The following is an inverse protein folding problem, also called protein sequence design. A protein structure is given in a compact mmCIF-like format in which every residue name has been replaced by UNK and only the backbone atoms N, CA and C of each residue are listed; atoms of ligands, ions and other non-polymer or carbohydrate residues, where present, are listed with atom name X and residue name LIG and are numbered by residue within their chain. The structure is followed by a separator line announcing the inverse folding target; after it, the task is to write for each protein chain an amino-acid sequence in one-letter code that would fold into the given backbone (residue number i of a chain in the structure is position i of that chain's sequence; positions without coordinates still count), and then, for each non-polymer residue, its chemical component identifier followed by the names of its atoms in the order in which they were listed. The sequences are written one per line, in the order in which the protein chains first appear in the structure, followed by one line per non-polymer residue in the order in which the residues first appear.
data_IF_922905845127
#
_entry.id   IF_922905845127
#
_cell.length_a   1.000
_cell.length_b   1.000
_cell.length_c   1.000
_cell.angle_alpha   90.00
_cell.angle_beta   90.00
_cell.angle_gamma   90.00
#
_symmetry.space_group_name_H-M   'P 1'
#
loop_
_entity.id
_entity.type
_entity.pdbx_description
1 polymer ?
#
# COMPACT_ATOMS: atom_id res chain seq x y z
N UNK A 1 5.90 1.28 -2.16
CA UNK A 1 4.57 1.58 -1.60
C UNK A 1 4.71 3.10 -0.22
N UNK A 2 5.48 2.54 0.42
CA UNK A 2 5.94 3.56 1.69
C UNK A 2 6.87 5.38 1.14
N UNK A 3 8.00 4.48 0.41
CA UNK A 3 8.37 5.62 -0.33
C UNK A 3 7.94 6.62 -0.98
N UNK A 4 6.99 5.89 -1.55
CA UNK A 4 6.06 7.10 -2.59
C UNK A 4 4.75 7.43 -1.93
N UNK A 5 4.17 7.30 -0.45
CA UNK A 5 3.14 7.80 0.11
C UNK A 5 3.78 8.56 1.34
N UNK A 6 5.11 8.02 2.28
CA UNK A 6 5.30 8.81 3.21
C UNK A 6 6.55 9.70 2.95
N UNK A 7 7.08 9.36 1.82
CA UNK A 7 8.58 10.38 1.62
C UNK A 7 9.92 9.41 2.32
N UNK A 8 9.74 8.21 2.84
CA UNK A 8 10.68 7.69 3.70
C UNK A 8 11.75 7.52 2.53
N UNK A 9 13.03 8.16 3.44
CA UNK A 9 14.36 8.11 2.01
C UNK A 9 15.82 7.47 2.65
N UNK A 10 15.79 7.06 4.06
CA UNK A 10 16.79 6.84 4.51
C UNK A 10 16.94 5.06 4.93
N UNK A 11 17.82 5.23 5.20
CA UNK A 11 18.34 3.00 5.24
C UNK A 11 18.20 2.58 3.84
N UNK A 12 17.46 1.14 4.22
CA UNK A 12 17.07 0.32 3.25
C UNK A 12 16.16 1.34 1.88
N UNK A 13 15.15 2.36 2.42
CA UNK A 13 14.61 3.27 1.56
C UNK A 13 15.48 3.89 0.22
N UNK A 14 16.77 4.29 0.70
CA UNK A 14 17.74 4.56 -0.48
C UNK A 14 17.26 4.26 -2.13
N UNK A 15 17.36 2.37 -1.70
CA UNK A 15 17.33 1.80 -3.08
C UNK A 15 15.83 2.04 -3.82
N UNK A 16 14.72 2.80 -3.36
CA UNK A 16 13.63 3.53 -3.92
C UNK A 16 13.41 4.58 -4.21
N UNK A 17 13.08 4.91 -5.61
CA UNK A 17 12.61 6.22 -6.46
C UNK A 17 11.44 6.85 -5.60
N UNK A 18 10.51 5.79 -5.16
CA UNK A 18 9.04 5.97 -5.04
C UNK A 18 8.02 6.54 -5.89
N UNK A 19 8.25 6.09 -7.14
CA UNK A 19 7.66 6.44 -8.26
C UNK A 19 6.27 5.65 -8.90
N UNK A 20 5.28 5.93 -9.42
CA UNK A 20 4.87 4.92 -10.15
C UNK A 20 4.94 4.32 -11.09
N UNK A 21 6.53 4.36 -11.90
CA UNK A 21 6.91 3.58 -12.49
C UNK A 21 7.98 2.26 -12.25
N UNK A 22 8.42 2.59 -10.90
CA UNK A 22 8.73 1.42 -9.58
C UNK A 22 7.86 0.52 -9.53
N UNK A 23 6.19 1.19 -9.18
CA UNK A 23 4.97 0.35 -8.52
C UNK A 23 4.44 -0.40 -10.01
N UNK A 24 4.80 0.11 -11.34
CA UNK A 24 4.38 -0.35 -12.46
C UNK A 24 5.14 -2.08 -12.34
N UNK A 25 6.44 -1.33 -12.51
CA UNK A 25 7.44 -2.73 -12.78
C UNK A 25 6.82 -3.64 -11.49
N UNK A 26 6.90 -3.50 -10.42
CA UNK A 26 6.27 -4.37 -9.71
C UNK A 26 5.14 -5.00 -9.83
N UNK A 27 3.97 -4.24 -10.77
CA UNK A 27 2.84 -5.22 -10.45
C UNK A 27 3.07 -5.97 -11.74
N UNK A 28 3.87 -5.48 -12.76
CA UNK A 28 4.42 -6.39 -14.24
C UNK A 28 5.27 -7.46 -13.76
N UNK A 29 6.19 -7.75 -13.16
CA UNK A 29 6.94 -8.98 -12.63
C UNK A 29 6.84 -9.53 -11.31
N UNK A 30 6.32 -8.59 -10.47
CA UNK A 30 6.27 -9.28 -8.83
C UNK A 30 7.45 -8.39 -7.70
N UNK A 31 8.24 -8.22 -8.36
CA UNK A 31 9.82 -7.67 -7.75
C UNK A 31 10.00 -6.64 -8.19
N UNK A 32 10.85 -5.37 -7.36
CA UNK A 32 11.46 -4.11 -8.00
C UNK A 32 12.75 -4.78 -9.13
N UNK A 33 13.82 -5.31 -7.59
CA UNK A 33 15.10 -5.46 -7.85
C UNK A 33 15.46 -7.09 -8.43
N UNK A 34 15.60 -7.53 -9.50
CA UNK A 34 16.05 -8.34 -10.06
C UNK A 34 16.89 -8.70 -10.94
N UNK A 35 18.19 -8.53 -10.17
CA UNK A 35 19.61 -8.65 -10.48
C UNK A 35 20.41 -6.48 -10.38
N UNK A 36 19.96 -5.81 -10.61
CA UNK A 36 20.08 -4.12 -10.32
C UNK A 36 20.73 -4.10 -9.26
N UNK A 37 22.19 -3.52 -9.51
CA UNK A 37 22.74 -2.77 -7.78
C UNK A 37 21.41 -2.50 -7.22
N UNK A 38 21.89 -2.63 -5.97
CA UNK A 38 21.55 -1.85 -4.35
C UNK A 38 22.90 -1.38 -4.09
N UNK A 39 22.21 0.34 -4.04
CA UNK A 39 23.24 1.28 -3.07
C UNK A 39 23.57 0.80 -1.63
N UNK A 40 22.22 0.57 -1.58
CA UNK A 40 22.33 0.23 0.20
C UNK A 40 23.19 -0.90 0.64
N UNK A 41 22.95 -2.58 -0.55
CA UNK A 41 23.60 -3.38 -0.38
C UNK A 41 24.92 -3.54 -0.94
N UNK A 42 25.36 -2.71 -1.83
CA UNK A 42 26.48 -2.17 -2.27
C UNK A 42 27.08 -3.26 -3.33
N UNK A 43 25.81 -4.45 -4.49
CA UNK A 43 26.09 -5.79 -4.74
C UNK A 43 24.73 -5.14 -5.49
N UNK A 44 24.42 -6.06 -6.43
CA UNK A 44 23.17 -6.68 -7.04
C UNK A 44 22.53 -7.08 -6.17
N UNK A 45 20.62 -7.07 -6.21
CA UNK A 45 19.66 -7.46 -5.54
C UNK A 45 19.06 -8.51 -6.36
N UNK A 46 18.17 -9.11 -6.02
CA UNK A 46 17.16 -10.07 -6.54
C UNK A 46 18.09 -11.21 -7.68
N UNK A 47 17.23 -11.49 -8.67
CA UNK A 47 16.94 -12.68 -9.65
C UNK A 47 16.49 -12.45 -10.27
N UNK A 48 16.35 -12.58 -11.76
CA UNK A 48 14.89 -12.89 -12.40
C UNK A 48 13.93 -14.04 -12.28
N UNK A 49 12.90 -13.26 -12.01
CA UNK A 49 11.98 -13.97 -11.51
C UNK A 49 11.01 -14.58 -12.68
N UNK A 50 11.43 -14.92 -13.82
CA UNK A 50 10.21 -14.41 -15.03
C UNK A 50 9.54 -16.43 -14.96
N UNK A 51 10.36 -17.28 -14.08
CA UNK A 51 9.87 -18.45 -13.94
C UNK A 51 8.75 -18.73 -12.54
N UNK A 52 8.91 -17.79 -12.07
CA UNK A 52 7.75 -17.55 -10.93
C UNK A 52 6.35 -17.08 -11.40
N UNK A 53 5.09 -17.64 -10.35
CA UNK A 53 3.54 -17.43 -11.20
C UNK A 53 3.70 -16.70 -10.29
N UNK A 54 2.78 -15.20 -10.67
CA UNK A 54 2.13 -14.40 -10.03
C UNK A 54 1.60 -14.43 -9.01
N UNK A 55 0.48 -15.16 -9.15
CA UNK A 55 -0.18 -15.72 -7.93
C UNK A 55 0.35 -16.24 -6.80
N UNK A 56 1.71 -16.86 -7.29
CA UNK A 56 2.32 -17.58 -5.69
C UNK A 56 2.98 -16.26 -5.14
N UNK A 57 3.23 -14.86 -5.59
CA UNK A 57 3.74 -14.01 -4.64
C UNK A 57 2.83 -13.70 -3.15
N UNK A 58 3.16 -13.29 -2.28
CA UNK A 58 2.48 -12.55 -1.40
C UNK A 58 2.58 -11.05 -1.34
N UNK A 59 2.29 -10.13 -1.28
CA UNK A 59 2.51 -8.49 -0.89
C UNK A 59 2.03 -8.23 0.03
N UNK A 60 2.29 -7.33 0.93
CA UNK A 60 1.64 -6.11 1.68
C UNK A 60 2.00 -4.77 1.55
N UNK A 61 1.08 -4.04 1.74
CA UNK A 61 1.73 -2.48 2.10
C UNK A 61 2.41 -2.33 3.65
N UNK A 62 2.06 -3.00 4.22
CA UNK A 62 2.80 -2.87 5.51
C UNK A 62 2.64 -4.31 5.89
N UNK A 63 4.04 -4.38 6.70
CA UNK A 63 3.65 -5.93 7.62
C UNK A 63 3.95 -6.21 9.22
N UNK A 64 4.43 -6.51 10.35
CA UNK A 64 5.24 -6.65 11.56
C UNK A 64 5.93 -6.04 11.40
N UNK A 65 7.01 -6.55 10.46
CA UNK A 65 8.42 -6.29 10.45
C UNK A 65 8.49 -4.70 9.83
N UNK A 66 7.75 -3.97 8.98
CA UNK A 66 7.92 -3.04 8.95
C UNK A 66 7.45 -1.68 9.80
N UNK A 67 6.30 -2.23 10.52
CA UNK A 67 5.80 -1.44 11.34
C UNK A 67 6.77 -1.37 12.75
N UNK A 68 6.80 -3.19 12.99
CA UNK A 68 7.40 -2.93 14.44
C UNK A 68 9.34 -2.75 14.74
N UNK A 69 9.66 -2.28 13.22
CA UNK A 69 11.19 -2.20 12.96
C UNK A 69 11.16 -0.47 12.91
N UNK A 70 9.98 0.38 13.39
CA UNK A 70 9.81 1.39 13.34
C UNK A 70 10.24 1.99 15.02
N UNK A 71 10.67 3.15 15.31
CA UNK A 71 11.09 3.79 16.69
C UNK A 71 9.43 3.61 17.73
N UNK A 72 8.72 3.92 16.80
CA UNK A 72 7.33 3.91 17.93
C UNK A 72 6.26 3.63 17.50
N UNK A 73 6.70 2.42 16.47
CA UNK A 73 5.63 1.07 15.85
C UNK A 73 4.41 2.00 15.05
N UNK A 74 4.91 3.19 14.64
CA UNK A 74 3.81 4.27 13.96
C UNK A 74 3.36 3.26 12.30
N UNK A 75 2.04 2.92 11.94
CA UNK A 75 2.05 2.02 10.37
C UNK A 75 1.57 3.60 9.50
N UNK A 76 1.72 2.53 8.92
CA UNK A 76 1.87 3.92 7.20
C UNK A 76 0.44 4.76 7.38
N UNK A 77 -0.48 4.17 6.89
CA UNK A 77 -1.59 4.94 7.37
C UNK A 77 -1.54 6.25 8.46
N UNK A 78 -0.79 6.12 9.03
CA UNK A 78 -0.68 7.16 10.29
C UNK A 78 0.13 8.44 10.14
N UNK A 79 0.86 8.07 8.64
CA UNK A 79 1.88 8.77 8.27
C UNK A 79 1.78 9.65 6.87
N UNK A 80 0.74 8.72 6.01
CA UNK A 80 0.09 8.73 4.59
C UNK A 80 -1.41 9.80 4.74
N UNK A 81 -1.28 10.50 3.71
CA UNK A 81 -1.96 10.79 3.46
C UNK A 81 -3.66 9.83 3.05
N UNK A 82 -4.75 10.59 4.08
CA UNK A 82 -5.79 9.22 4.13
C UNK A 82 -6.57 8.63 2.80
N UNK A 83 -6.22 9.95 1.74
CA UNK A 83 -6.78 9.71 0.35
C UNK A 83 -5.73 8.84 -0.67
N UNK A 84 -4.61 9.08 -0.21
CA UNK A 84 -3.24 8.42 -0.76
C UNK A 84 -3.34 6.97 -0.32
N UNK A 85 -3.99 6.49 0.84
CA UNK A 85 -3.90 5.45 1.76
C UNK A 85 -4.81 4.42 1.29
N UNK A 86 -6.19 4.78 0.86
CA UNK A 86 -7.34 4.49 0.41
C UNK A 86 -6.83 3.91 -1.14
N UNK A 87 -6.17 4.81 -1.84
CA UNK A 87 -5.83 4.42 -3.42
C UNK A 87 -4.26 3.39 -3.31
N UNK A 88 -3.78 3.32 -2.10
CA UNK A 88 -2.43 2.43 -1.98
C UNK A 88 -3.10 0.95 -1.18
N UNK A 89 -3.93 1.07 -0.85
CA UNK A 89 -4.66 -0.42 -0.42
C UNK A 89 -5.66 -0.24 -1.67
N UNK A 90 -6.03 0.57 -2.67
CA UNK A 90 -6.90 -0.09 -3.84
C UNK A 90 -6.04 -1.26 -4.87
N UNK A 91 -4.59 -0.51 -4.97
CA UNK A 91 -3.67 -1.15 -5.44
C UNK A 91 -3.52 -2.70 -5.19
N UNK A 92 -2.97 -2.58 -3.75
CA UNK A 92 -3.12 -3.69 -2.78
C UNK A 92 -4.55 -5.09 -3.07
N UNK A 93 -5.32 -4.32 -2.96
CA UNK A 93 -6.48 -5.45 -2.82
C UNK A 93 -7.00 -5.84 -4.88
N UNK A 94 -6.46 -5.26 -5.53
CA UNK A 94 -6.72 -4.96 -6.90
C UNK A 94 -5.29 -6.14 -7.64
N UNK A 95 -4.09 -5.88 -7.21
CA UNK A 95 -3.02 -6.66 -7.66
C UNK A 95 -2.95 -8.10 -8.21
N UNK A 96 -2.63 -8.64 -9.20
CA UNK A 96 -2.45 -10.09 -9.45
C UNK A 96 -1.95 -11.02 -9.07
N UNK A 97 -0.84 -10.16 -7.70
CA UNK A 97 -0.87 -11.30 -6.53
C UNK A 97 -1.64 -11.41 -5.19
N UNK A 98 -1.36 -12.50 -4.35
CA UNK A 98 -2.01 -12.42 -2.89
C UNK A 98 -1.74 -11.27 -2.34
N UNK A 99 -2.69 -10.53 -1.70
CA UNK A 99 -2.64 -9.55 -0.66
C UNK A 99 -2.65 -10.17 0.66
N UNK A 100 -1.73 -9.85 1.20
CA UNK A 100 -1.67 -9.64 3.09
C UNK A 100 -1.81 -8.50 3.93
N UNK A 101 -3.34 -8.41 4.76
CA UNK A 101 -3.32 -7.68 5.67
C UNK A 101 -3.22 -7.69 6.81
N UNK A 102 -2.06 -7.04 7.44
CA UNK A 102 -1.97 -6.91 8.21
C UNK A 102 -3.19 -6.55 9.28
N UNK A 103 -3.11 -6.97 10.74
CA UNK A 103 -4.02 -6.91 11.53
C UNK A 103 -3.91 -5.49 11.72
N UNK A 104 -5.88 -5.08 11.97
CA UNK A 104 -6.45 -3.46 12.11
C UNK A 104 -6.21 -2.79 11.05
N UNK A 105 -5.62 -3.08 10.12
CA UNK A 105 -5.46 -2.69 8.74
C UNK A 105 -6.35 -2.58 8.12
N UNK A 106 -7.16 -3.10 7.73
CA UNK A 106 -8.92 -3.08 7.47
C UNK A 106 -9.46 -1.77 7.95
N UNK A 107 -9.64 -1.29 9.15
CA UNK A 107 -10.51 -0.37 9.73
C UNK A 107 -9.13 0.91 9.87
N UNK A 108 -7.92 1.47 9.23
CA UNK A 108 -6.93 2.09 9.91
C UNK A 108 -6.99 2.15 11.15
N UNK A 109 -6.36 1.17 11.82
CA UNK A 109 -6.49 1.51 13.56
C UNK A 109 -5.53 2.64 14.13
N UNK A 110 -6.01 3.23 14.73
CA UNK A 110 -5.35 4.18 15.77
C UNK A 110 -3.83 3.29 16.54
N UNK A 111 -3.97 2.07 16.85
CA UNK A 111 -3.31 1.31 17.86
C UNK A 111 -1.72 1.35 17.07
N UNK A 112 -0.92 1.63 17.76
CA UNK A 112 0.69 1.00 16.33
C UNK A 112 0.53 -0.34 17.22
N UNK A 113 1.80 -0.63 16.18
CA UNK A 113 2.26 -2.02 16.86
C UNK A 113 3.80 -1.84 16.81
N UNK A 114 4.25 -1.49 18.43
CA UNK A 114 5.41 -1.68 18.70
C UNK A 114 6.23 -2.73 18.96
N UNK A 115 7.34 -3.38 18.84
CA UNK A 115 8.41 -3.89 18.92
C UNK A 115 8.59 -4.46 20.51
N UNK A 116 7.61 -5.86 20.89
CA UNK A 116 7.75 -5.91 22.33
C UNK A 116 8.03 -7.41 22.32
N UNK A 117 8.72 -7.65 23.69
CA UNK A 117 9.28 -9.10 23.84
C UNK A 117 9.21 -9.09 25.01
N UNK A 118 9.33 -10.50 25.95
CA UNK A 118 9.30 -11.20 26.81
C UNK A 118 10.69 -12.24 27.25
N UNK A 119 12.01 -11.54 27.00
CA UNK A 119 12.96 -12.23 27.17
C UNK A 119 13.25 -12.72 28.96
N UNK A 120 14.63 -13.32 29.15
CA UNK A 120 15.21 -13.38 29.86
C UNK A 120 16.27 -12.09 30.55
N UNK A 121 15.98 -11.54 31.55
CA UNK A 121 16.53 -9.94 32.04
C UNK A 121 17.68 -9.58 31.32
N UNK A 122 18.69 -10.42 31.40
CA UNK A 122 20.41 -10.50 30.44
C UNK A 122 19.79 -9.80 28.63
N UNK A 123 19.01 -10.52 28.39
CA UNK A 123 19.07 -10.73 26.80
C UNK A 123 17.92 -9.30 26.36
N UNK A 124 16.63 -9.25 27.39
CA UNK A 124 16.21 -8.37 27.31
C UNK A 124 16.73 -6.82 27.36
N UNK A 125 17.55 -6.81 28.57
CA UNK A 125 18.32 -5.39 28.10
C UNK A 125 19.31 -5.42 26.78
N UNK A 126 19.84 -6.49 26.63
CA UNK A 126 20.89 -6.19 25.54
C UNK A 126 19.86 -5.56 23.74
N UNK A 127 18.41 -6.15 24.17
CA UNK A 127 17.91 -5.76 23.10
C UNK A 127 17.48 -4.39 23.47
N UNK A 128 17.13 -4.01 24.54
CA UNK A 128 16.72 -2.44 24.23
C UNK A 128 17.74 -1.37 24.19
N UNK A 129 18.55 -2.10 24.40
CA UNK A 129 20.37 -1.36 24.33
C UNK A 129 20.62 -1.42 22.72
N UNK A 130 20.23 -2.23 22.10
CA UNK A 130 20.44 -2.25 20.62
C UNK A 130 19.66 -2.02 19.89
N UNK A 131 18.26 -1.32 20.07
CA UNK A 131 17.09 -0.81 19.66
C UNK A 131 17.66 0.61 19.97
N UNK A 132 18.09 1.19 21.16
CA UNK A 132 18.47 2.50 21.10
C UNK A 132 19.61 3.11 20.35
N UNK A 133 20.40 2.30 20.30
CA UNK A 133 21.63 2.26 19.32
C UNK A 133 21.09 2.13 17.89
N UNK A 134 20.42 1.34 17.45
CA UNK A 134 19.69 1.62 16.04
C UNK A 134 19.03 2.91 15.79
N UNK A 135 18.23 3.42 16.43
CA UNK A 135 17.34 4.47 16.50
C UNK A 135 17.99 6.01 16.71
N UNK A 136 19.34 5.66 16.89
CA UNK A 136 20.21 6.93 17.19
C UNK A 136 20.90 7.58 16.34
N UNK A 137 20.96 6.46 15.31
CA UNK A 137 21.08 7.09 13.70
C UNK A 137 20.19 7.88 13.23
N UNK A 138 18.75 8.06 13.32
CA UNK A 138 17.87 9.00 12.78
C UNK A 138 17.84 9.92 13.62
N UNK A 139 17.71 11.16 12.91
CA UNK A 139 17.95 13.03 13.35
C UNK A 139 17.08 12.60 14.60
N UNK A 140 15.68 12.26 14.22
CA UNK A 140 14.58 12.56 15.32
C UNK A 140 14.81 11.76 16.95
N UNK A 141 15.86 10.77 16.65
CA UNK A 141 16.23 9.82 18.42
C UNK A 141 17.58 10.21 18.27
N UNK A 142 17.87 11.61 17.35
CA UNK A 142 19.68 11.77 18.28
C UNK A 142 19.82 11.85 19.35
N UNK A 143 19.02 12.61 20.28
CA UNK A 143 19.06 13.33 21.53
C UNK A 143 18.27 12.58 22.37
N UNK A 144 19.08 12.26 23.95
CA UNK A 144 18.77 11.43 24.81
C UNK A 144 17.12 11.65 25.46
N UNK A 145 16.44 13.18 24.80
CA UNK A 145 14.95 13.24 25.65
C UNK A 145 13.71 12.28 24.58
N UNK A 146 14.36 12.23 23.04
CA UNK A 146 13.83 12.01 21.99
C UNK A 146 13.98 10.45 21.91
N UNK A 147 15.34 9.84 22.84
CA UNK A 147 15.83 8.34 22.66
C UNK A 147 14.59 7.94 23.72
N UNK A 148 14.27 8.44 24.57
CA UNK A 148 13.48 8.27 25.68
C UNK A 148 12.23 8.20 25.78
N UNK A 149 11.73 8.33 24.55
CA UNK A 149 10.57 8.30 24.03
C UNK A 149 9.97 6.87 23.45
N UNK A 150 11.05 6.31 22.69
CA UNK A 150 11.09 4.67 22.36
C UNK A 150 11.10 4.23 23.16
N UNK A 151 9.20 3.26 23.18
CA UNK A 151 8.95 2.38 24.09
C UNK A 151 10.25 0.86 24.11
N UNK A 152 10.17 1.10 25.74
CA UNK A 152 10.95 -0.17 25.70
C UNK A 152 10.38 -1.81 25.61
N UNK A 153 11.09 -2.58 24.73
CA UNK A 153 10.30 -3.91 24.75
C UNK A 153 9.90 -5.24 25.25
N UNK A 154 10.56 -5.04 26.83
CA UNK A 154 10.42 -5.32 27.71
C UNK A 154 9.06 -5.31 28.77
N UNK A 155 8.70 -4.19 28.35
CA UNK A 155 7.78 -3.50 29.50
C UNK A 155 6.18 -4.03 28.54
N UNK A 156 5.56 -4.12 29.64
CA UNK A 156 4.19 -4.81 29.37
C UNK A 156 3.46 -3.69 28.48
N UNK A 157 3.46 -2.54 28.99
CA UNK A 157 2.72 -1.26 28.73
C UNK A 157 2.75 -1.24 27.22
N UNK A 158 4.00 -1.61 26.46
CA UNK A 158 4.49 -1.86 25.25
C UNK A 158 3.50 -2.62 24.28
N UNK A 159 3.51 -3.70 24.90
CA UNK A 159 2.76 -4.80 24.32
C UNK A 159 0.90 -4.12 24.22
N UNK A 160 0.60 -4.26 25.38
CA UNK A 160 -0.78 -3.58 25.63
C UNK A 160 -1.18 -2.35 24.98
N UNK A 161 -0.22 -1.19 24.30
CA UNK A 161 -0.43 0.27 23.68
C UNK A 161 -0.57 -0.75 22.15
N UNK A 162 0.02 -1.65 21.46
CA UNK A 162 -0.09 -2.75 20.36
C UNK A 162 -1.59 -3.47 19.99
N UNK A 163 -1.92 -3.52 21.20
CA UNK A 163 -3.35 -4.09 21.22
C UNK A 163 -4.44 -3.55 20.08
N UNK A 164 -5.16 -3.75 19.74
CA UNK A 164 -6.62 -3.56 18.57
C UNK A 164 -7.46 -2.95 19.28
N UNK A 165 -7.75 -1.37 19.45
CA UNK A 165 -9.24 -0.82 19.84
C UNK A 165 -10.06 -1.55 18.48
N UNK A 166 -11.10 -2.57 19.20
CA UNK A 166 -12.05 -3.09 18.28
C UNK A 166 -13.09 -2.57 18.02
N UNK A 167 -13.56 -1.00 18.77
CA UNK A 167 -14.93 -0.59 19.11
C UNK A 167 -14.55 0.73 17.67
N UNK A 168 -13.36 0.61 17.56
CA UNK A 168 -12.91 1.93 16.07
C UNK A 168 -13.64 1.49 15.13
N UNK A 169 -14.45 0.13 14.63
CA UNK A 169 -14.33 -0.22 13.24
C UNK A 169 -16.21 0.16 13.07
N UNK A 170 -16.91 0.58 14.35
CA UNK A 170 -17.90 1.08 14.54
C UNK A 170 -18.23 2.87 14.00
N UNK A 171 -16.74 3.14 13.89
CA UNK A 171 -16.98 5.23 14.11
C UNK A 171 -16.04 5.36 13.19
N UNK A 172 -16.62 6.61 12.35
CA UNK A 172 -15.89 7.30 11.29
C UNK A 172 -14.20 7.66 12.07
N UNK A 173 -13.13 7.53 11.23
CA UNK A 173 -13.29 7.12 10.02
C UNK A 173 -12.75 6.03 9.68
N UNK A 174 -12.95 4.96 10.72
CA UNK A 174 -12.38 3.61 10.77
C UNK A 174 -13.37 2.73 9.97
N UNK A 175 -15.05 3.12 10.01
CA UNK A 175 -15.75 2.72 9.75
C UNK A 175 -15.66 2.66 8.04
N UNK A 176 -15.42 3.80 7.66
CA UNK A 176 -15.45 4.24 6.09
C UNK A 176 -14.11 3.06 5.40
N UNK A 177 -12.80 2.96 6.40
CA UNK A 177 -11.36 2.54 5.74
C UNK A 177 -12.44 1.12 5.58
N UNK A 178 -13.30 0.59 6.58
CA UNK A 178 -13.67 -1.22 6.41
C UNK A 178 -14.56 -1.51 5.50
N UNK A 179 -15.60 -0.31 5.10
CA UNK A 179 -16.42 -0.42 3.96
C UNK A 179 -15.52 -0.61 2.76
N UNK A 180 -14.69 0.48 2.66
CA UNK A 180 -13.52 0.30 0.91
C UNK A 180 -12.91 -1.01 1.26
N UNK A 181 -12.42 -1.62 1.94
CA UNK A 181 -12.06 -2.77 2.37
C UNK A 181 -12.72 -4.32 1.93
N UNK A 182 -13.95 -3.66 2.56
CA UNK A 182 -15.06 -4.63 2.02
C UNK A 182 -15.28 -4.75 1.23
N UNK A 183 -15.68 -3.99 0.28
CA UNK A 183 -16.26 -3.63 -1.28
C UNK A 183 -14.80 -4.14 -2.22
N UNK A 184 -13.86 -3.57 -1.87
CA UNK A 184 -12.80 -4.28 -2.65
C UNK A 184 -12.34 -5.74 -2.78
N UNK A 185 -12.53 -6.13 -1.65
CA UNK A 185 -12.54 -7.58 -1.15
C UNK A 185 -13.60 -8.41 -1.81
N UNK A 186 -14.93 -8.07 -1.76
CA UNK A 186 -15.85 -8.52 -2.28
C UNK A 186 -15.65 -8.49 -4.00
N UNK A 187 -15.17 -7.47 -4.86
CA UNK A 187 -15.19 -7.35 -6.13
C UNK A 187 -13.99 -8.22 -6.56
N UNK A 188 -13.17 -8.47 -5.35
CA UNK A 188 -12.04 -9.51 -6.12
C UNK A 188 -12.17 -10.50 -5.74
N UNK A 189 -13.20 -11.49 -4.98
CA UNK A 189 -14.23 -12.27 -5.05
C UNK A 189 -14.98 -12.72 -5.95
N UNK A 190 -15.86 -11.20 -6.83
CA UNK A 190 -16.62 -11.70 -7.44
C UNK A 190 -15.74 -11.33 -8.95
N UNK A 191 -15.21 -10.88 -9.36
CA UNK A 191 -14.66 -10.67 -10.32
C UNK A 191 -13.51 -11.62 -10.81
N UNK A 192 -13.32 -12.37 -11.94
CA UNK A 192 -12.57 -13.12 -11.90
C UNK A 192 -11.51 -12.81 -12.76
N UNK A 193 -11.49 -11.66 -13.22
CA UNK A 193 -9.89 -10.33 -13.51
C UNK A 193 -9.62 -10.33 -12.47
N UNK A 194 -10.32 -9.97 -11.61
CA UNK A 194 -9.25 -9.22 -9.91
C UNK A 194 -8.55 -10.44 -9.11
N UNK A 195 -9.05 -11.74 -9.11
CA UNK A 195 -8.31 -13.04 -8.87
C UNK A 195 -6.99 -13.07 -8.99
N UNK A 196 -6.39 -13.68 -7.87
CA UNK A 196 -5.35 -14.09 -8.36
C UNK A 196 -4.31 -16.10 -8.66
N UNK A 197 -4.84 -15.74 -10.39
CA UNK A 197 -4.89 -16.96 -11.41
C UNK A 197 -3.94 -16.88 -12.06
N UNK A 198 -3.82 -18.02 -12.64
CA UNK A 198 -2.56 -18.21 -14.12
C UNK A 198 -3.58 -17.98 -15.41
N UNK A 199 -5.00 -18.15 -15.19
CA UNK A 199 -6.00 -17.56 -16.40
C UNK A 199 -6.08 -16.58 -16.50
N UNK A 200 -5.77 -15.12 -15.38
CA UNK A 200 -5.67 -13.94 -15.72
C UNK A 200 -4.44 -13.34 -16.35
N UNK A 201 -4.77 -12.08 -17.49
CA UNK A 201 -3.74 -11.55 -17.77
C UNK A 201 -3.32 -10.11 -16.59
N UNK A 202 -2.44 -9.29 -16.45
CA UNK A 202 -2.02 -8.29 -16.06
C UNK A 202 -1.20 -7.50 -16.90
N UNK A 203 -1.18 -6.22 -17.03
CA UNK A 203 -0.50 -5.17 -17.63
C UNK A 203 -0.19 -3.64 -16.81
N UNK A 204 0.52 -2.81 -16.77
CA UNK A 204 0.87 -1.85 -15.97
C UNK A 204 1.08 -1.20 -16.32
N UNK A 205 1.27 0.26 -16.27
CA UNK A 205 1.80 1.28 -16.79
C UNK A 205 1.75 2.40 -15.97
N UNK A 206 2.71 3.24 -15.89
CA UNK A 206 2.79 4.55 -15.26
C UNK A 206 2.21 5.65 -16.18
N UNK A 207 0.89 6.44 -15.70
CA UNK A 207 0.62 7.72 -16.20
C UNK A 207 1.18 8.79 -16.29
N UNK A 208 2.18 8.97 -14.93
CA UNK A 208 2.95 10.13 -14.34
C UNK A 208 3.71 9.63 -13.44
N UNK A 209 4.40 10.33 -12.66
CA UNK A 209 5.51 9.89 -11.39
C UNK A 209 4.75 9.73 -10.28
N UNK A 210 3.18 9.55 -10.20
CA UNK A 210 2.07 9.85 -8.93
C UNK A 210 1.41 8.55 -9.31
N UNK A 211 0.92 8.39 -10.87
CA UNK A 211 -0.54 7.61 -11.12
C UNK A 211 0.46 6.35 -11.98
N UNK A 212 -0.26 5.53 -11.30
CA UNK A 212 0.04 3.95 -11.85
C UNK A 212 -1.46 3.59 -12.32
N UNK A 213 -1.66 3.05 -13.60
CA UNK A 213 -3.13 2.45 -14.51
C UNK A 213 -2.31 1.03 -14.51
N UNK A 214 -3.66 0.39 -14.51
CA UNK A 214 -3.29 -1.28 -14.69
C UNK A 214 -4.70 -2.19 -14.90
N UNK A 215 -4.07 -2.93 -16.16
CA UNK A 215 -5.01 -3.49 -16.76
C UNK A 215 -5.25 -5.25 -16.23
N UNK A 216 -6.87 -5.56 -15.83
CA UNK A 216 -6.85 -6.88 -15.50
C UNK A 216 -8.04 -7.37 -16.61
N UNK A 217 -7.43 -8.78 -16.74
CA UNK A 217 -8.41 -9.44 -17.79
C UNK A 217 -7.81 -10.85 -17.48
N UNK A 218 -9.57 -11.41 -17.41
CA UNK A 218 -9.97 -12.99 -17.41
C UNK A 218 -10.64 -13.24 -18.53
N UNK A 219 -10.92 -14.97 -19.24
CA UNK A 219 -11.81 -15.14 -19.78
C UNK A 219 -13.22 -14.92 -20.23
N UNK A 220 -13.95 -14.75 -20.90
CA UNK A 220 -15.56 -14.36 -20.90
C UNK A 220 -15.60 -13.16 -19.56
N UNK A 221 -14.80 -12.32 -19.10
CA UNK A 221 -15.28 -11.14 -18.66
C UNK A 221 -14.53 -10.17 -19.33
N UNK A 222 -15.37 -8.81 -19.08
CA UNK A 222 -14.54 -7.55 -19.11
C UNK A 222 -14.25 -7.07 -18.15
N UNK A 223 -12.76 -6.34 -18.82
CA UNK A 223 -11.51 -6.30 -18.15
C UNK A 223 -11.76 -4.92 -17.47
N UNK A 224 -10.98 -4.91 -16.44
CA UNK A 224 -11.05 -3.98 -15.23
C UNK A 224 -9.48 -3.41 -15.32
N UNK A 225 -9.89 -2.16 -15.28
CA UNK A 225 -8.56 -1.14 -15.43
C UNK A 225 -8.81 -0.33 -13.94
N UNK A 226 -7.35 -0.12 -13.28
CA UNK A 226 -7.40 0.14 -11.96
C UNK A 226 -6.90 1.28 -12.57
N UNK A 227 -6.99 2.47 -11.63
CA UNK A 227 -6.24 3.92 -11.80
C UNK A 227 -5.83 4.57 -10.70
N UNK A 228 -4.77 4.93 -10.22
CA UNK A 228 -3.93 5.00 -8.89
C UNK A 228 -3.66 6.00 -8.88
N UNK A 229 -3.76 7.21 -8.34
CA UNK A 229 -2.72 8.64 -8.01
C UNK A 229 -2.63 8.53 -6.91
N UNK A 230 -1.21 8.27 -6.15
CA UNK A 230 -0.77 8.13 -4.90
C UNK A 230 -0.46 9.06 -4.52
N UNK A 231 -0.14 10.75 -5.16
CA UNK A 231 0.46 11.95 -4.97
C UNK A 231 0.17 12.82 -5.50
N UNK A 232 -0.68 14.00 -4.70
CA UNK A 232 -0.64 15.48 -5.00
C UNK A 232 -1.83 15.04 -6.09
N UNK A 233 -2.35 16.27 -6.51
CA UNK A 233 -3.60 16.36 -7.98
C UNK A 233 -2.87 16.06 -9.54
N UNK A 234 -3.57 16.21 -10.19
CA UNK A 234 -3.60 16.11 -11.89
C UNK A 234 -4.34 15.27 -12.52
N UNK A 235 -4.22 15.39 -13.54
CA UNK A 235 -5.46 14.91 -14.99
C UNK A 235 -4.34 13.57 -15.36
N UNK A 236 -4.85 13.03 -15.95
CA UNK A 236 -3.98 11.70 -16.40
C UNK A 236 -4.93 11.77 -17.70
N UNK A 237 -4.34 10.67 -19.16
CA UNK A 237 -5.01 9.91 -20.36
C UNK A 237 -5.06 8.64 -19.80
N UNK A 238 -6.20 8.02 -19.55
CA UNK A 238 -6.45 6.66 -19.96
C UNK A 238 -5.69 5.86 -21.31
N UNK A 239 -5.12 4.56 -21.25
CA UNK A 239 -4.42 4.28 -22.34
C UNK A 239 -5.37 3.31 -22.71
N UNK A 240 -6.43 3.14 -22.94
CA UNK A 240 -7.20 2.23 -23.24
C UNK A 240 -8.18 3.30 -24.20
N UNK A 241 -8.57 3.17 -25.43
CA UNK A 241 -9.62 3.74 -26.39
C UNK A 241 -11.21 3.26 -26.03
N UNK A 242 -11.05 2.19 -24.77
CA UNK A 242 -12.70 1.83 -24.41
C UNK A 242 -12.78 2.65 -23.18
N UNK A 243 -12.30 3.61 -22.95
CA UNK A 243 -12.63 4.77 -21.54
C UNK A 243 -13.63 5.33 -22.15
N UNK A 244 -14.40 5.88 -23.22
CA UNK A 244 -15.76 6.32 -23.52
C UNK A 244 -16.94 5.42 -22.77
N UNK A 245 -17.05 4.11 -23.34
CA UNK A 245 -17.91 3.15 -22.82
C UNK A 245 -17.56 3.01 -21.26
N UNK A 246 -16.48 3.01 -20.68
CA UNK A 246 -15.87 2.33 -19.50
C UNK A 246 -17.35 2.72 -18.43
N UNK A 247 -17.43 1.70 -17.20
CA UNK A 247 -18.38 2.29 -15.71
C UNK A 247 -17.40 1.77 -15.10
N UNK A 248 -17.36 2.92 -14.01
CA UNK A 248 -17.12 3.53 -12.52
C UNK A 248 -17.74 1.87 -11.77
N UNK A 249 -16.41 1.52 -11.32
CA UNK A 249 -17.41 0.18 -10.66
C UNK A 249 -16.63 0.32 -8.59
N UNK A 250 -16.03 1.16 -8.82
CA UNK A 250 -15.79 2.14 -7.45
C UNK A 250 -14.76 3.10 -8.07
N UNK A 251 -14.85 3.94 -6.89
CA UNK A 251 -14.07 5.41 -6.09
C UNK A 251 -13.75 5.34 -5.03
N UNK A 252 -12.73 5.47 -4.55
CA UNK A 252 -12.31 6.06 -3.19
C UNK A 252 -12.56 7.35 -2.40
N UNK A 253 -12.63 8.28 -3.25
CA UNK A 253 -13.38 9.24 -2.98
C UNK A 253 -15.00 9.17 -3.05
N UNK A 254 -15.56 8.48 -3.35
CA UNK A 254 -17.25 8.20 -3.17
C UNK A 254 -17.27 8.37 -1.23
N UNK A 255 -18.69 9.03 -0.54
CA UNK A 255 -18.96 9.43 0.55
C UNK A 255 -18.75 8.24 1.45
N UNK A 256 -19.21 6.76 0.88
CA UNK A 256 -19.04 6.12 2.05
C UNK A 256 -17.89 5.37 2.62
N UNK A 257 -16.67 5.98 1.67
CA UNK A 257 -15.30 5.31 1.89
C UNK A 257 -14.28 6.92 2.57
N UNK A 258 -15.12 8.21 1.91
CA UNK A 258 -13.70 9.25 2.36
C UNK A 258 -15.06 10.16 3.48
N UNK A 259 -14.34 10.72 4.33
CA UNK A 259 -15.13 11.61 5.24
C UNK A 259 -15.27 12.77 4.43
N UNK A 260 -13.84 13.07 3.85
CA UNK A 260 -14.18 14.81 3.29
C UNK A 260 -13.99 14.39 1.30
N UNK A 261 -14.81 13.94 0.87
CA UNK A 261 -14.65 13.24 -0.08
C UNK A 261 -14.18 14.35 -1.23
N UNK A 262 -13.14 14.29 -2.30
CA UNK A 262 -12.97 15.25 -3.30
C UNK A 262 -13.25 14.10 -4.56
N UNK A 263 -14.04 14.90 -5.29
CA UNK A 263 -14.56 14.32 -6.24
C UNK A 263 -13.49 13.86 -7.70
N UNK A 264 -13.65 12.49 -8.74
CA UNK A 264 -12.04 12.14 -9.23
C UNK A 264 -13.12 12.11 -10.64
N UNK A 265 -13.41 12.92 -11.43
CA UNK A 265 -13.79 13.53 -12.46
C UNK A 265 -13.24 12.98 -13.75
N UNK A 266 -14.30 11.82 -14.34
CA UNK A 266 -14.07 11.27 -15.58
C UNK A 266 -14.94 11.90 -16.63
N UNK A 267 -13.27 12.35 -17.74
CA UNK A 267 -14.36 12.74 -18.73
C UNK A 267 -14.14 11.66 -19.85
N UNK A 268 -15.52 11.34 -20.24
CA UNK A 268 -15.21 10.06 -21.10
C UNK A 268 -14.62 10.35 -22.54
N UNK A 269 -15.45 11.18 -23.03
CA UNK A 269 -14.88 11.85 -24.30
C UNK A 269 -14.07 11.97 -24.70
N UNK A 270 -12.59 12.66 -23.55
CA UNK A 270 -11.62 12.97 -23.84
C UNK A 270 -10.52 11.32 -23.29
N UNK A 271 -11.30 10.72 -22.51
CA UNK A 271 -10.60 9.62 -22.00
C UNK A 271 -9.70 10.12 -20.48
N UNK A 272 -9.97 10.72 -19.97
CA UNK A 272 -9.25 11.52 -18.58
C UNK A 272 -10.08 11.63 -17.52
N UNK A 273 -9.09 11.34 -16.37
CA UNK A 273 -8.96 11.23 -15.22
C UNK A 273 -8.67 12.69 -14.46
N UNK A 274 -9.40 13.18 -13.80
CA UNK A 274 -9.13 14.49 -13.07
C UNK A 274 -9.00 13.92 -11.49
N UNK A 275 -7.94 13.88 -10.76
CA UNK A 275 -7.77 14.28 -9.71
C UNK A 275 -7.28 15.29 -8.63
N UNK A 276 -8.04 15.62 -8.11
CA UNK A 276 -7.84 16.63 -7.24
C UNK A 276 -6.85 17.08 -6.23
N UNK A 277 -6.73 15.73 -5.32
CA UNK A 277 -5.68 15.12 -4.81
C UNK A 277 -5.87 13.72 -5.00
N UNK A 278 -4.72 12.44 -4.08
CA UNK A 278 -4.88 11.08 -4.41
C UNK A 278 -6.30 10.40 -4.41
N UNK A 279 -5.99 9.04 -5.13
CA UNK A 279 -7.51 8.48 -5.06
C UNK A 279 -7.32 7.71 -5.95
N UNK A 280 -8.22 6.56 -6.20
CA UNK A 280 -8.20 5.61 -7.60
C UNK A 280 -9.62 5.43 -7.98
N UNK A 281 -10.00 5.26 -9.01
CA UNK A 281 -10.98 4.35 -9.77
C UNK A 281 -10.87 3.57 -10.11
N UNK A 282 -11.67 1.93 -9.85
CA UNK A 282 -12.03 0.79 -11.11
C UNK A 282 -12.63 1.48 -12.07
N UNK A 283 -12.18 1.21 -13.44
CA UNK A 283 -13.25 0.58 -14.46
C UNK A 283 -13.56 -0.56 -15.09
N UNK A 284 -14.81 -0.56 -15.61
CA UNK A 284 -14.89 -2.06 -16.39
C UNK A 284 -15.09 -1.94 -17.71
N UNK A 285 -14.44 -2.05 -18.66
CA UNK A 285 -15.04 -2.04 -19.78
C UNK A 285 -16.19 -2.38 -20.82
N UNK A 286 -16.34 -2.57 -21.84
CA UNK A 286 -17.17 -3.10 -22.78
C UNK A 286 -16.92 -4.83 -22.36
N UNK A 287 -17.70 -5.78 -22.08
CA UNK A 287 -17.51 -6.95 -22.04
C UNK A 287 -17.21 -7.03 -23.44
N UNK A 288 -16.09 -8.10 -24.15
CA UNK A 288 -15.81 -8.48 -25.14
C UNK A 288 -16.88 -9.51 -25.93
N UNK A 289 -17.45 -9.12 -27.39
CA UNK A 289 -18.74 -9.74 -27.89
C UNK A 289 -18.38 -11.27 -28.45
#
# INVERSE_FOLDING_TARGET
MRRLLAGDAHGYYTDYAGTAEELAAVLNRGWLYVGQPSAHEGAPRGTDPSHVRMRTAVICVQNHDQIGNRALGDRLHHTADPAAWRAAVTVLLTAPMTPLLFMGQEWATSAPFQFFTDFEPELGRLVVEGRRREFAAFPEFASPEAAARIPAPQCRSTFEASRLPWSEREREPHAAALRLHRALLRLRRERAALQASDACRSAADALDDATVAFRREAPDEAPIVVVARLRGGGIVRLPSPDAASACILLNTEDPQFADAPAPIRFDRERGTLEFSRPGAVLLSGPAHA
#
